data_IF_470775845333
#
_entry.id   IF_470775845333
#
_cell.length_a   1.000
_cell.length_b   1.000
_cell.length_c   1.000
_cell.angle_alpha   90.00
_cell.angle_beta   90.00
_cell.angle_gamma   90.00
#
_symmetry.space_group_name_H-M   'P 1'
#
loop_
_entity.id
_entity.type
_entity.pdbx_description
1 polymer ?
#
# COMPACT_ATOMS: atom_id res chain seq x y z
N UNK A 1 -16.18 19.19 18.38
CA UNK A 1 -15.53 18.90 17.11
C UNK A 1 -14.84 17.73 16.88
N UNK A 2 -15.39 17.04 15.59
CA UNK A 2 -14.56 15.84 15.65
C UNK A 2 -12.78 16.42 14.87
N UNK A 3 -12.68 15.96 15.37
CA UNK A 3 -10.45 15.87 15.50
C UNK A 3 -10.21 16.08 14.19
N UNK A 4 -9.80 17.08 13.65
CA UNK A 4 -9.59 17.31 12.28
C UNK A 4 -8.50 15.40 11.34
N UNK A 5 -8.89 15.57 10.62
CA UNK A 5 -8.36 14.19 9.67
C UNK A 5 -6.88 14.23 9.21
N UNK A 6 -5.89 13.92 9.75
CA UNK A 6 -4.78 13.86 9.47
C UNK A 6 -4.09 12.97 8.04
N UNK A 7 -3.59 13.79 7.35
CA UNK A 7 -3.64 12.92 5.82
C UNK A 7 -1.93 12.58 5.73
N UNK A 8 -1.49 11.56 5.62
CA UNK A 8 -0.33 11.70 5.45
C UNK A 8 0.14 10.81 3.83
N UNK A 9 1.63 10.49 3.43
CA UNK A 9 1.64 9.93 1.89
C UNK A 9 3.46 9.48 2.17
N UNK A 10 3.27 8.30 1.34
CA UNK A 10 4.49 7.75 1.79
C UNK A 10 4.71 6.82 -0.45
N UNK A 11 5.96 6.83 -0.71
CA UNK A 11 5.85 6.22 -1.51
C UNK A 11 8.16 5.33 -1.74
N UNK A 12 8.22 5.20 -2.68
CA UNK A 12 9.51 4.49 -2.59
C UNK A 12 9.75 3.53 -1.42
N UNK A 13 9.29 2.61 -0.71
CA UNK A 13 9.06 1.63 0.43
C UNK A 13 10.23 0.56 0.29
N UNK A 14 10.21 0.08 -0.71
CA UNK A 14 11.01 -1.14 -1.21
C UNK A 14 11.38 -2.07 -0.13
N UNK A 15 10.21 -2.63 0.34
CA UNK A 15 10.18 -3.26 1.39
C UNK A 15 11.02 -4.92 0.69
N UNK A 16 11.52 -4.94 -0.08
CA UNK A 16 12.68 -6.14 -0.30
C UNK A 16 13.58 -6.02 0.36
N UNK A 17 14.00 -5.25 0.90
CA UNK A 17 14.79 -4.55 1.63
C UNK A 17 14.81 -4.99 2.58
N UNK A 18 15.08 -5.62 3.25
CA UNK A 18 14.60 -6.37 5.19
C UNK A 18 14.86 -5.24 5.78
N UNK A 19 15.50 -4.31 6.12
CA UNK A 19 15.56 -3.39 6.60
C UNK A 19 14.50 -2.36 6.52
N UNK A 20 13.94 -1.90 5.14
CA UNK A 20 12.78 -1.70 5.22
C UNK A 20 11.79 -2.05 6.03
N UNK A 21 10.82 -3.43 5.27
CA UNK A 21 10.42 -4.41 5.92
C UNK A 21 9.83 -4.27 7.55
N UNK A 22 11.28 -4.04 8.25
CA UNK A 22 12.01 -4.15 9.87
C UNK A 22 11.15 -2.82 10.13
N UNK A 23 11.48 -1.23 9.67
CA UNK A 23 11.01 -0.09 9.34
C UNK A 23 9.55 0.01 9.52
N UNK A 24 8.98 -0.66 8.36
CA UNK A 24 7.06 -0.65 8.27
C UNK A 24 6.94 -1.29 9.58
N UNK A 25 7.03 -2.61 10.01
CA UNK A 25 6.90 -3.28 10.88
C UNK A 25 6.86 -2.48 12.18
N UNK A 26 7.52 -1.84 12.00
CA UNK A 26 7.78 -0.52 13.69
C UNK A 26 7.43 0.71 13.39
N UNK A 27 6.49 0.75 12.64
CA UNK A 27 5.39 1.80 12.11
C UNK A 27 4.49 2.17 13.56
N UNK A 28 4.51 3.78 13.99
CA UNK A 28 3.28 3.61 15.32
C UNK A 28 2.07 3.74 14.62
N UNK A 29 0.89 3.32 15.44
CA UNK A 29 -0.14 3.45 15.29
C UNK A 29 -0.61 4.85 14.88
N UNK A 30 -1.24 5.39 13.55
CA UNK A 30 -1.58 6.62 13.24
C UNK A 30 -2.69 7.25 13.99
N UNK A 31 -2.79 8.59 14.27
CA UNK A 31 -4.40 9.15 14.91
C UNK A 31 -5.58 8.19 14.28
N UNK A 32 -6.35 8.39 14.96
CA UNK A 32 -8.04 7.43 14.66
C UNK A 32 -8.26 7.98 13.35
N UNK A 33 -8.39 9.20 13.30
CA UNK A 33 -9.09 9.66 11.93
C UNK A 33 -7.82 10.12 11.01
N UNK A 34 -7.45 9.33 10.40
CA UNK A 34 -6.12 9.12 9.74
C UNK A 34 -6.50 8.92 8.27
N UNK A 35 -5.75 9.09 7.34
CA UNK A 35 -5.66 7.89 5.86
C UNK A 35 -3.84 8.27 5.57
N UNK A 36 -3.41 7.15 4.90
CA UNK A 36 -2.45 7.23 4.04
C UNK A 36 -2.53 7.00 2.57
N UNK A 37 -1.61 8.17 2.30
CA UNK A 37 -1.41 7.42 0.63
C UNK A 37 0.05 7.42 0.29
N UNK A 38 -0.03 5.35 -0.07
CA UNK A 38 1.17 4.86 -0.64
C UNK A 38 1.15 5.26 -2.14
N UNK A 39 2.04 6.11 -2.71
CA UNK A 39 2.24 6.71 -4.09
C UNK A 39 3.27 5.05 -4.71
N UNK A 40 3.23 4.12 -4.52
CA UNK A 40 4.02 3.35 -5.26
C UNK A 40 5.45 2.57 -4.85
N UNK A 41 5.86 1.91 -5.65
CA UNK A 41 7.47 1.31 -5.56
C UNK A 41 7.67 0.76 -3.88
N UNK A 42 6.56 0.09 -3.56
CA UNK A 42 6.81 -0.82 -2.01
C UNK A 42 7.37 -2.01 -2.65
N UNK A 43 7.54 -2.89 -3.71
CA UNK A 43 7.77 -3.94 -3.84
C UNK A 43 7.61 -4.21 -5.22
N UNK A 44 8.36 -5.70 -5.38
CA UNK A 44 8.73 -6.27 -6.89
C UNK A 44 7.31 -7.36 -6.87
N UNK A 45 7.60 -7.72 -5.56
CA UNK A 45 6.53 -9.12 -6.10
C UNK A 45 5.01 -8.91 -5.08
N UNK A 46 3.76 -10.40 -5.88
CA UNK A 46 2.55 -9.46 -5.05
C UNK A 46 2.39 -9.94 -3.62
N UNK A 47 3.06 -10.96 -3.15
CA UNK A 47 3.26 -11.59 -1.64
C UNK A 47 3.83 -10.32 -0.78
N UNK A 48 4.89 -9.58 -1.24
CA UNK A 48 5.45 -8.89 -0.13
C UNK A 48 4.44 -7.58 -0.26
N UNK A 49 3.82 -7.01 -1.39
CA UNK A 49 2.61 -6.35 -1.52
C UNK A 49 1.48 -6.27 -0.52
N UNK A 50 1.30 -7.51 -0.31
CA UNK A 50 -0.26 -8.16 0.24
C UNK A 50 0.59 -8.01 1.80
N UNK A 51 2.01 -8.01 2.28
CA UNK A 51 2.53 -8.20 3.72
C UNK A 51 2.17 -6.46 3.65
N UNK A 52 2.82 -5.67 3.03
CA UNK A 52 2.77 -4.27 3.21
C UNK A 52 1.82 -3.66 3.57
N UNK A 53 0.63 -3.60 2.27
CA UNK A 53 -0.62 -3.06 2.69
C UNK A 53 -1.23 -3.52 3.68
N UNK A 54 -1.55 -5.02 3.99
CA UNK A 54 -1.52 -5.06 5.65
C UNK A 54 -0.90 -4.57 6.81
N UNK A 55 0.31 -4.37 6.44
CA UNK A 55 0.54 -3.82 7.87
C UNK A 55 0.04 -2.11 7.81
N UNK A 56 0.25 -1.37 6.43
CA UNK A 56 -0.46 0.27 6.67
C UNK A 56 -2.31 -0.07 6.31
N UNK A 57 -2.72 -0.94 6.36
CA UNK A 57 -3.95 -0.78 7.04
C UNK A 57 -4.15 -1.24 8.32
N UNK A 58 -3.55 -1.89 9.13
CA UNK A 58 -3.32 -2.04 10.73
C UNK A 58 -2.88 -1.01 11.22
N UNK A 59 -2.50 0.05 10.67
CA UNK A 59 -2.13 1.24 11.43
C UNK A 59 -2.39 2.71 10.62
N UNK A 60 -3.17 2.80 9.85
CA UNK A 60 -4.26 3.87 9.53
C UNK A 60 -5.38 3.58 9.01
N UNK A 61 -6.46 4.59 9.71
CA UNK A 61 -8.19 3.92 9.36
C UNK A 61 -8.38 3.97 8.06
N UNK A 62 -7.45 4.84 7.02
CA UNK A 62 -7.83 4.49 5.43
C UNK A 62 -6.13 4.42 5.02
N UNK A 63 -6.24 3.81 3.90
CA UNK A 63 -5.12 3.63 2.71
C UNK A 63 -5.72 3.79 1.50
N UNK A 64 -4.85 4.48 0.52
CA UNK A 64 -5.23 4.31 -0.54
C UNK A 64 -3.69 4.29 -1.04
N UNK A 65 -4.06 3.58 -2.71
CA UNK A 65 -2.96 2.82 -3.01
C UNK A 65 -3.10 3.06 -4.61
N UNK A 66 -1.83 3.68 -5.19
CA UNK A 66 -1.30 3.06 -6.77
C UNK A 66 -0.15 2.88 -6.83
N UNK A 67 -0.04 1.59 -7.51
CA UNK A 67 1.09 0.66 -8.57
C UNK A 67 1.90 1.77 -9.07
N UNK A 68 3.24 1.07 -8.33
CA UNK A 68 4.24 2.00 -9.54
C UNK A 68 5.32 0.97 -10.27
N UNK A 69 5.96 1.66 -10.57
CA UNK A 69 6.84 0.62 -11.81
C UNK A 69 7.22 -0.97 -11.23
N UNK A 70 7.67 -0.86 -10.50
CA UNK A 70 8.51 -1.98 -9.60
C UNK A 70 7.50 -3.06 -9.33
N UNK A 71 6.19 -2.69 -9.21
CA UNK A 71 5.00 -3.60 -8.64
C UNK A 71 4.72 -4.26 -10.25
N UNK A 72 4.98 -3.31 -11.42
CA UNK A 72 4.22 -3.96 -12.72
C UNK A 72 5.76 -5.11 -13.48
N UNK A 73 6.86 -4.69 -12.87
CA UNK A 73 8.00 -5.62 -13.68
C UNK A 73 7.33 -7.35 -13.33
N UNK A 74 7.26 -7.72 -14.40
CA UNK A 74 7.04 -9.45 -15.05
C UNK A 74 8.56 -10.05 -14.98
N UNK A 75 8.44 -10.46 -13.69
CA UNK A 75 10.18 -11.51 -13.85
C UNK A 75 9.91 -12.77 -14.30
N UNK A 76 8.83 -13.54 -15.59
CA UNK A 76 8.73 -14.43 -15.66
C UNK A 76 8.01 -15.34 -15.21
N UNK A 77 7.04 -15.09 -13.96
CA UNK A 77 6.66 -16.05 -13.14
C UNK A 77 5.14 -15.28 -13.45
N UNK A 78 5.05 -14.00 -13.65
CA UNK A 78 3.66 -13.60 -14.12
C UNK A 78 3.34 -13.06 -15.50
N UNK A 79 1.89 -13.88 -15.67
CA UNK A 79 1.69 -13.59 -17.15
C UNK A 79 1.85 -12.07 -18.23
N UNK A 80 2.13 -11.25 -17.31
CA UNK A 80 2.12 -9.70 -18.19
C UNK A 80 2.27 -8.60 -16.89
N UNK A 81 2.59 -7.57 -17.65
CA UNK A 81 2.18 -6.45 -16.09
C UNK A 81 0.88 -5.75 -16.22
N UNK A 82 0.02 -6.05 -17.10
CA UNK A 82 -1.57 -5.92 -17.15
C UNK A 82 -2.19 -6.54 -16.14
N UNK A 83 -1.62 -7.84 -16.36
CA UNK A 83 -2.29 -9.56 -15.64
C UNK A 83 -2.20 -8.76 -14.05
N UNK A 84 -0.34 -8.53 -13.93
CA UNK A 84 -0.11 -8.33 -12.49
C UNK A 84 -0.89 -6.81 -11.92
N UNK A 85 -1.13 -5.59 -13.09
CA UNK A 85 -1.74 -4.93 -12.60
C UNK A 85 -3.37 -5.16 -11.86
N UNK A 86 -3.92 -6.08 -12.48
CA UNK A 86 -5.37 -6.10 -12.24
C UNK A 86 -5.45 -7.21 -11.13
N UNK A 87 -3.82 -8.05 -11.13
CA UNK A 87 -4.08 -9.32 -9.86
C UNK A 87 -3.70 -8.14 -8.09
N UNK A 88 -2.91 -7.03 -8.46
CA UNK A 88 -2.56 -5.80 -7.69
C UNK A 88 -4.08 -5.22 -7.14
N UNK A 89 -5.07 -4.33 -8.34
CA UNK A 89 -6.11 -4.27 -7.78
C UNK A 89 -7.33 -5.31 -7.32
N UNK A 90 -7.37 -6.00 -7.56
CA UNK A 90 -7.83 -7.42 -6.84
C UNK A 90 -7.32 -7.60 -5.13
N UNK A 91 -6.25 -7.85 -4.86
CA UNK A 91 -5.38 -8.20 -3.80
C UNK A 91 -6.07 -6.22 -2.57
N UNK A 92 -5.77 -4.85 -3.81
CA UNK A 92 -5.96 -3.59 -2.86
C UNK A 92 -7.66 -3.92 -2.31
N UNK A 93 -8.60 -4.71 -3.32
CA UNK A 93 -10.51 -4.77 -3.15
C UNK A 93 -10.50 -5.20 -1.52
N UNK A 94 -9.24 -6.69 -1.83
CA UNK A 94 -9.80 -7.99 -0.36
C UNK A 94 -9.24 -6.87 0.87
N UNK A 95 -8.48 -6.16 0.75
CA UNK A 95 -7.90 -5.27 2.10
C UNK A 95 -8.33 -4.16 2.32
N UNK A 96 -9.37 -3.72 1.87
CA UNK A 96 -10.13 -2.34 1.63
C UNK A 96 -9.33 -1.48 1.28
N UNK A 97 -8.26 -1.56 0.52
CA UNK A 97 -7.25 -0.21 0.04
C UNK A 97 -7.71 -0.03 -0.96
N UNK A 98 -8.13 1.44 -0.87
CA UNK A 98 -8.70 2.58 -1.71
C UNK A 98 -7.69 2.53 -3.15
N UNK A 99 -7.99 2.11 -3.98
CA UNK A 99 -7.67 3.08 -5.63
C UNK A 99 -8.19 3.74 -6.40
N UNK A 100 -9.00 4.48 -5.97
CA UNK A 100 -9.90 5.13 -6.38
C UNK A 100 -10.12 6.65 -5.56
N UNK A 101 -10.56 7.38 -6.35
CA UNK A 101 -10.94 8.93 -5.26
C UNK A 101 -11.88 8.41 -4.83
N UNK A 102 -12.21 8.85 -3.17
CA UNK A 102 -12.94 8.98 -2.25
C UNK A 102 -13.24 10.29 -1.07
N UNK A 103 -14.22 10.46 -0.72
CA UNK A 103 -14.48 11.22 0.35
C UNK A 103 -14.93 10.51 2.10
N UNK A 104 -13.70 11.04 2.44
CA UNK A 104 -13.52 10.26 3.99
C UNK A 104 -14.54 11.26 4.57
N UNK A 105 -15.58 10.27 5.46
CA UNK A 105 -15.99 11.03 6.56
C UNK A 105 -15.65 11.30 8.23
#
# INVERSE_FOLDING_TARGET
>A
ETAPCCLFCITEVHIDFKLNLQWLKQLPMAPPNSALIVAGDVCTCLVKLETALKLFTERYAHVFYVPGNHELWSTGSEANSVAKFMDILHLCDRLGVHTRPALLS
#
